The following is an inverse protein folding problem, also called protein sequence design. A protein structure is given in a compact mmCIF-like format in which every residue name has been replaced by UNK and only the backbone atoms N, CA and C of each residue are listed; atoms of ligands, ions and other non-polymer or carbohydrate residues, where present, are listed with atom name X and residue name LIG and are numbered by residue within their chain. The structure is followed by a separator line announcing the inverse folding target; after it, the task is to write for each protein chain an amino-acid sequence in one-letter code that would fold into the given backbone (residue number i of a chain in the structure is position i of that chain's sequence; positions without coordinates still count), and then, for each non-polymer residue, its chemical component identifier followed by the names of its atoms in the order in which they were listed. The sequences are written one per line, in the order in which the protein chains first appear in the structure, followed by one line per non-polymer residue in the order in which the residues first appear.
data_IF_578844623470
#
_entry.id   IF_578844623470
#
_cell.length_a   1.000
_cell.length_b   1.000
_cell.length_c   1.000
_cell.angle_alpha   90.00
_cell.angle_beta   90.00
_cell.angle_gamma   90.00
#
_symmetry.space_group_name_H-M   'P 1'
#
loop_
_entity.id
_entity.type
_entity.pdbx_description
1 polymer ?
#
# COMPACT_ATOMS: atom_id res chain seq x y z
N UNK A 1 28.93 0.85 -4.89
CA UNK A 1 28.09 0.61 -6.10
C UNK A 1 28.28 -0.68 -6.64
N UNK A 2 27.57 -1.64 -6.97
CA UNK A 2 27.96 -2.62 -7.73
C UNK A 2 27.87 -2.65 -9.01
N UNK A 3 28.24 -4.48 -10.29
CA UNK A 3 27.63 -3.72 -11.33
C UNK A 3 26.42 -4.27 -11.72
N UNK A 4 26.60 -3.42 -12.86
CA UNK A 4 24.91 -3.18 -13.63
C UNK A 4 24.36 -1.93 -12.83
N UNK A 5 24.38 -1.03 -12.01
CA UNK A 5 23.89 0.01 -11.19
C UNK A 5 24.01 1.18 -12.52
N UNK A 6 22.17 1.43 -12.53
CA UNK A 6 21.87 2.96 -13.58
C UNK A 6 22.06 4.06 -12.31
N UNK A 7 22.45 4.94 -12.80
CA UNK A 7 22.02 6.56 -11.86
C UNK A 7 21.81 7.59 -12.82
N UNK A 8 20.54 8.20 -12.42
CA UNK A 8 20.18 8.52 -13.29
C UNK A 8 20.73 10.30 -13.57
N UNK A 9 20.45 10.88 -14.50
CA UNK A 9 21.28 12.48 -14.16
C UNK A 9 20.46 13.15 -13.47
N UNK A 10 21.04 13.69 -12.73
CA UNK A 10 20.75 14.83 -11.99
C UNK A 10 20.55 13.82 -10.41
N UNK A 11 20.17 12.81 -10.35
CA UNK A 11 20.21 11.76 -8.87
C UNK A 11 21.33 12.12 -8.27
N UNK A 12 21.28 11.64 -6.72
CA UNK A 12 22.30 11.78 -5.74
C UNK A 12 22.08 10.35 -4.94
N UNK A 13 22.96 10.04 -4.23
CA UNK A 13 23.02 9.00 -3.18
C UNK A 13 24.18 9.42 -2.65
N UNK A 14 23.49 9.22 -1.23
CA UNK A 14 24.05 9.99 0.24
C UNK A 14 25.13 8.91 0.48
N UNK A 15 26.08 9.84 1.17
CA UNK A 15 27.45 8.86 1.80
C UNK A 15 27.06 7.35 2.65
N UNK A 16 28.16 6.30 2.30
CA UNK A 16 27.73 5.18 3.60
C UNK A 16 26.37 4.12 2.96
N UNK A 17 25.96 4.79 1.57
CA UNK A 17 25.18 4.27 1.12
C UNK A 17 25.18 2.48 0.14
N UNK A 18 24.73 1.58 0.45
CA UNK A 18 25.05 0.46 -0.28
C UNK A 18 24.36 0.13 -1.72
N UNK A 19 24.23 0.17 -3.13
CA UNK A 19 23.79 -0.06 -4.21
C UNK A 19 24.28 -1.46 -4.74
N UNK A 20 23.06 -2.83 -4.67
CA UNK A 20 23.54 -3.98 -5.22
C UNK A 20 23.79 -4.10 -6.40
N UNK A 21 23.53 -5.04 -7.91
CA UNK A 21 23.21 -5.12 -8.95
C UNK A 21 22.43 -4.85 -9.15
N UNK A 22 22.38 -4.54 -10.64
CA UNK A 22 21.10 -4.06 -11.22
C UNK A 22 20.19 -3.29 -10.90
N UNK A 23 20.17 -2.36 -9.73
CA UNK A 23 19.29 -1.43 -8.93
C UNK A 23 19.53 0.21 -10.46
N UNK A 24 18.47 -0.27 -10.50
CA UNK A 24 18.11 1.42 -11.59
C UNK A 24 17.27 2.41 -10.35
N UNK A 25 18.38 3.49 -10.76
CA UNK A 25 18.16 5.00 -10.24
C UNK A 25 17.47 5.71 -11.10
N UNK A 26 16.23 6.51 -11.22
CA UNK A 26 16.02 7.22 -12.36
C UNK A 26 16.23 8.60 -12.42
N UNK A 27 16.29 9.22 -12.89
CA UNK A 27 16.62 10.97 -13.40
C UNK A 27 16.16 11.43 -12.29
N UNK A 28 16.67 12.60 -11.40
CA UNK A 28 16.17 13.72 -9.97
C UNK A 28 16.20 12.64 -8.90
N UNK A 29 16.20 11.81 -8.64
CA UNK A 29 16.06 10.35 -7.75
C UNK A 29 17.26 11.37 -6.48
N UNK A 30 16.54 11.64 -5.22
CA UNK A 30 17.52 11.68 -4.18
C UNK A 30 17.60 10.96 -2.81
N UNK A 31 18.40 10.11 -2.57
CA UNK A 31 18.25 8.92 -1.99
C UNK A 31 19.58 9.38 -0.29
N UNK A 32 18.91 9.26 0.56
CA UNK A 32 19.67 9.68 1.73
C UNK A 32 21.39 9.07 2.03
N UNK A 33 21.64 9.01 3.38
CA UNK A 33 22.81 8.85 3.97
C UNK A 33 22.20 7.06 4.27
N UNK A 34 23.48 5.78 4.59
CA UNK A 34 23.30 4.84 5.12
C UNK A 34 22.39 3.52 4.52
N UNK A 35 21.95 4.41 3.43
CA UNK A 35 21.15 3.59 2.50
C UNK A 35 20.98 2.36 2.08
N UNK A 36 20.62 1.22 2.23
CA UNK A 36 20.62 -0.36 1.49
C UNK A 36 19.49 -0.53 -0.15
N UNK A 37 20.39 -0.48 -0.83
CA UNK A 37 19.24 -0.84 -1.74
C UNK A 37 19.87 -2.27 -2.09
N UNK A 38 18.72 -3.05 -2.15
CA UNK A 38 19.40 -4.54 -2.86
C UNK A 38 18.92 -4.79 -4.96
N UNK A 39 19.41 -5.75 -4.98
CA UNK A 39 19.23 -6.18 -6.41
C UNK A 39 17.85 -5.55 -7.27
N UNK A 40 17.87 -5.34 -8.14
CA UNK A 40 17.09 -5.15 -9.33
C UNK A 40 15.67 -4.27 -8.67
N UNK A 41 16.02 -3.37 -7.56
CA UNK A 41 15.22 -2.45 -7.06
C UNK A 41 15.05 -1.11 -8.24
N UNK A 42 13.92 -0.76 -8.60
CA UNK A 42 13.54 0.29 -9.17
C UNK A 42 13.43 1.54 -8.36
N UNK A 43 13.65 2.66 -8.61
CA UNK A 43 13.40 3.99 -8.12
C UNK A 43 13.19 5.26 -9.00
N UNK A 44 12.08 5.66 -8.76
CA UNK A 44 11.83 7.16 -10.02
C UNK A 44 11.57 6.42 -10.85
N UNK A 45 10.77 5.20 -11.33
CA UNK A 45 9.87 4.54 -12.82
C UNK A 45 8.79 5.99 -12.86
N UNK A 46 7.98 5.26 -14.00
CA UNK A 46 6.82 6.22 -14.07
C UNK A 46 5.65 5.36 -13.11
N UNK A 47 4.69 6.79 -12.58
CA UNK A 47 3.46 6.03 -11.78
C UNK A 47 2.34 5.57 -13.16
N UNK A 48 1.60 5.12 -12.54
CA UNK A 48 0.36 4.41 -13.33
C UNK A 48 -0.73 5.09 -13.50
N UNK A 49 -0.61 6.65 -14.63
CA UNK A 49 -1.51 7.14 -15.23
C UNK A 49 -1.79 7.27 -16.23
N UNK A 50 -3.12 7.00 -16.08
CA UNK A 50 -3.97 7.35 -17.33
C UNK A 50 -5.46 7.98 -17.57
N UNK A 51 -5.99 8.43 -18.73
CA UNK A 51 -7.28 8.91 -18.66
C UNK A 51 -8.23 8.30 -20.00
N UNK A 52 -8.87 8.06 -20.01
CA UNK A 52 -9.85 7.32 -21.33
C UNK A 52 -10.22 8.36 -22.03
N UNK A 53 -9.19 8.49 -23.39
CA UNK A 53 -9.77 9.43 -24.64
C UNK A 53 -9.80 8.62 -25.90
N UNK A 54 -11.48 8.48 -26.08
CA UNK A 54 -11.60 8.14 -27.86
C UNK A 54 -11.89 6.64 -27.89
N UNK A 55 -11.63 6.04 -27.04
CA UNK A 55 -11.77 4.41 -26.52
C UNK A 55 -10.05 3.71 -26.21
N UNK A 56 -9.54 5.08 -25.83
CA UNK A 56 -7.69 4.08 -25.49
C UNK A 56 -7.83 5.00 -24.43
N UNK A 57 -6.49 4.43 -24.23
CA UNK A 57 -5.78 5.36 -23.09
C UNK A 57 -4.76 6.10 -23.27
N UNK A 58 -5.01 7.79 -22.96
CA UNK A 58 -3.53 8.66 -23.01
C UNK A 58 -2.70 8.29 -21.53
N UNK A 59 -1.35 8.53 -21.80
CA UNK A 59 -1.03 8.33 -20.05
C UNK A 59 -0.54 9.65 -20.60
N UNK A 60 -0.65 10.11 -19.03
CA UNK A 60 -0.71 11.12 -18.10
C UNK A 60 1.26 11.41 -17.69
N UNK A 61 2.04 12.14 -18.11
CA UNK A 61 3.15 12.02 -18.25
C UNK A 61 3.45 12.52 -16.76
N UNK A 62 4.66 11.70 -16.02
CA UNK A 62 5.14 11.46 -14.67
C UNK A 62 6.36 12.57 -14.84
N UNK A 63 6.33 13.73 -13.85
CA UNK A 63 7.42 14.64 -14.25
C UNK A 63 7.72 14.60 -12.59
N UNK A 64 7.03 14.86 -11.34
CA UNK A 64 8.01 14.66 -10.21
C UNK A 64 8.84 13.41 -10.17
N UNK A 65 9.50 13.21 -8.61
CA UNK A 65 10.51 12.85 -8.18
C UNK A 65 10.68 11.98 -7.26
N UNK A 66 11.83 11.26 -6.35
CA UNK A 66 11.59 10.57 -5.20
C UNK A 66 12.84 11.10 -4.48
N UNK A 67 12.08 11.26 -3.26
CA UNK A 67 12.65 11.46 -2.23
C UNK A 67 13.27 10.29 -1.37
N UNK A 68 13.66 9.33 -0.62
CA UNK A 68 14.25 8.43 0.13
C UNK A 68 15.26 9.33 1.09
N UNK A 69 14.81 9.78 2.62
CA UNK A 69 16.32 9.70 3.65
C UNK A 69 16.73 8.75 3.94
N UNK A 70 16.76 9.37 5.47
CA UNK A 70 18.55 8.45 5.54
C UNK A 70 18.08 6.71 6.62
N UNK A 71 19.14 5.84 6.67
CA UNK A 71 18.93 4.81 6.75
C UNK A 71 17.80 3.54 6.55
N UNK A 72 17.66 4.08 5.04
CA UNK A 72 16.56 3.18 4.47
C UNK A 72 16.87 1.94 4.12
N UNK A 73 16.43 1.09 4.29
CA UNK A 73 16.96 -0.20 3.75
C UNK A 73 15.37 -0.66 2.26
N UNK A 74 15.53 -1.23 0.89
CA UNK A 74 15.01 -1.44 0.32
C UNK A 74 15.21 -2.62 -0.36
N UNK A 75 14.20 -3.66 -0.17
CA UNK A 75 14.27 -5.44 -0.85
C UNK A 75 14.16 -5.56 -2.26
N UNK A 76 15.15 -6.61 -2.85
CA UNK A 76 15.13 -6.95 -4.05
C UNK A 76 13.65 -6.98 -4.60
N UNK A 77 13.89 -6.26 -6.10
CA UNK A 77 13.15 -6.07 -7.03
C UNK A 77 11.65 -5.31 -6.58
N UNK A 78 11.87 -3.97 -5.55
CA UNK A 78 11.49 -3.64 -5.14
C UNK A 78 10.70 -2.09 -6.67
N UNK A 79 9.84 -1.69 -6.19
CA UNK A 79 9.33 -0.53 -7.06
C UNK A 79 8.59 0.66 -6.67
N UNK A 80 9.32 1.75 -6.24
CA UNK A 80 8.81 2.64 -6.38
C UNK A 80 8.81 3.76 -7.25
N UNK A 81 7.55 4.65 -7.79
CA UNK A 81 7.25 5.38 -8.76
C UNK A 81 7.48 6.54 -8.35
N UNK A 82 7.89 8.01 -9.24
CA UNK A 82 8.06 9.17 -9.05
C UNK A 82 6.77 9.59 -8.98
N UNK A 83 6.32 10.63 -8.23
CA UNK A 83 5.06 11.51 -8.39
C UNK A 83 4.93 11.90 -9.94
N UNK A 84 3.60 12.21 -10.10
CA UNK A 84 2.78 12.48 -11.12
C UNK A 84 3.64 14.12 -11.23
N UNK A 85 2.78 14.76 -10.31
CA UNK A 85 3.64 16.08 -9.72
C UNK A 85 4.33 16.08 -8.34
N UNK A 86 5.79 16.62 -8.41
CA UNK A 86 6.03 17.07 -6.78
C UNK A 86 6.82 15.75 -6.29
N UNK A 87 6.43 15.11 -5.30
CA UNK A 87 7.61 14.09 -4.71
C UNK A 87 7.12 12.87 -4.06
N UNK A 88 7.60 11.41 -4.76
CA UNK A 88 6.77 10.40 -3.79
C UNK A 88 8.29 10.39 -2.77
N UNK A 89 7.76 10.40 -1.57
CA UNK A 89 8.70 10.60 0.10
C UNK A 89 8.76 9.07 0.35
N UNK A 90 9.99 8.75 0.84
CA UNK A 90 10.29 8.09 1.59
C UNK A 90 11.10 8.45 3.15
N UNK A 91 10.20 7.90 4.53
CA UNK A 91 11.31 8.49 5.37
C UNK A 91 12.53 8.11 6.19
N UNK A 92 12.59 8.58 7.01
CA UNK A 92 14.20 7.96 7.56
C UNK A 92 13.74 6.79 8.69
N UNK A 93 14.41 5.57 7.97
CA UNK A 93 14.37 4.42 8.82
C UNK A 93 13.77 3.50 8.32
N UNK A 94 12.82 3.24 6.73
CA UNK A 94 11.95 2.77 6.95
C UNK A 94 12.66 1.44 6.28
N UNK A 95 11.80 0.41 6.07
CA UNK A 95 12.37 -0.69 5.80
C UNK A 95 11.21 -1.37 5.24
N UNK A 96 11.73 -1.50 3.76
CA UNK A 96 10.64 -2.34 2.62
C UNK A 96 11.65 -3.39 2.33
N UNK A 97 10.92 -4.59 1.93
CA UNK A 97 11.26 -5.48 1.66
C UNK A 97 10.88 -6.09 0.27
N UNK A 98 11.04 -7.34 -0.57
CA UNK A 98 11.42 -7.46 -1.47
C UNK A 98 9.96 -7.64 -2.44
N UNK A 99 9.75 -6.90 -3.91
CA UNK A 99 8.65 -7.23 -4.62
C UNK A 99 7.36 -6.40 -4.48
N UNK A 100 8.05 -5.22 -3.51
CA UNK A 100 6.81 -4.51 -3.21
C UNK A 100 7.22 -3.12 -4.21
N UNK A 101 5.38 -2.83 -4.07
CA UNK A 101 5.06 -1.49 -4.97
C UNK A 101 4.57 -0.44 -4.34
N UNK A 102 5.43 0.71 -4.48
CA UNK A 102 5.28 1.48 -3.79
C UNK A 102 4.51 2.90 -5.13
N UNK A 103 3.26 3.33 -5.09
CA UNK A 103 2.83 3.86 -6.10
C UNK A 103 2.98 5.47 -6.22
N UNK A 104 2.81 6.61 -7.20
CA UNK A 104 3.16 7.43 -7.36
C UNK A 104 2.44 8.57 -6.13
N UNK A 105 3.51 9.53 -5.70
CA UNK A 105 2.58 10.48 -5.01
C UNK A 105 2.67 9.89 -3.64
N UNK A 106 3.15 8.53 -3.20
CA UNK A 106 2.99 7.79 -1.66
C UNK A 106 3.83 8.74 -0.77
N UNK A 107 3.02 8.92 0.51
CA UNK A 107 4.31 9.32 1.36
C UNK A 107 4.42 8.85 2.83
N UNK A 108 6.06 8.08 3.46
CA UNK A 108 5.80 6.86 4.10
C UNK A 108 6.63 7.67 5.43
N UNK A 109 5.77 7.61 6.50
CA UNK A 109 6.63 7.96 7.25
C UNK A 109 7.75 7.12 8.10
N UNK A 110 8.17 7.97 9.02
CA UNK A 110 9.82 7.42 9.38
C UNK A 110 9.61 5.97 10.19
N UNK A 111 10.36 5.25 10.16
CA UNK A 111 10.72 3.68 10.45
C UNK A 111 9.68 2.89 10.54
N UNK A 112 8.62 3.42 9.17
CA UNK A 112 8.04 2.22 8.98
C UNK A 112 8.03 0.81 8.46
N UNK A 113 7.43 0.08 8.50
CA UNK A 113 7.96 -1.27 7.89
C UNK A 113 7.02 -1.84 6.55
N UNK A 114 7.33 -2.52 5.73
CA UNK A 114 6.71 -3.22 4.66
C UNK A 114 6.86 -4.34 4.07
N UNK A 115 6.14 -5.59 4.44
CA UNK A 115 6.85 -6.85 3.89
C UNK A 115 6.34 -7.13 2.78
N UNK A 116 7.31 -7.97 2.16
CA UNK A 116 7.16 -8.21 1.07
C UNK A 116 5.98 -8.52 -0.05
N UNK A 117 5.56 -8.44 -1.27
CA UNK A 117 4.93 -8.36 -2.15
C UNK A 117 3.42 -7.10 -1.55
N UNK A 118 3.99 -6.62 -0.82
CA UNK A 118 2.50 -5.46 -0.60
C UNK A 118 2.61 -4.82 -1.75
N UNK A 119 1.32 -3.92 -2.02
CA UNK A 119 1.02 -3.06 -3.20
C UNK A 119 0.61 -1.46 -2.48
N UNK A 120 1.21 -0.46 -2.38
CA UNK A 120 0.60 0.80 -2.29
C UNK A 120 0.16 1.48 -3.41
N UNK A 121 -1.36 2.45 -3.68
CA UNK A 121 -1.50 2.81 -4.71
C UNK A 121 -1.07 4.53 -4.22
N UNK A 122 -1.32 4.89 -5.57
CA UNK A 122 -0.76 6.10 -5.23
C UNK A 122 -1.22 7.54 -4.45
N UNK A 123 -0.86 8.43 -3.88
CA UNK A 123 -1.17 9.38 -3.38
C UNK A 123 -1.69 8.78 -1.39
N UNK A 124 -1.14 7.47 -1.83
CA UNK A 124 -1.65 7.44 0.18
C UNK A 124 -0.62 7.75 0.76
N UNK A 125 -0.61 8.40 2.26
CA UNK A 125 -0.13 8.78 3.22
C UNK A 125 -0.12 7.48 4.44
N UNK A 126 1.32 7.27 4.52
CA UNK A 126 0.97 6.08 5.42
C UNK A 126 2.40 7.28 7.00
N UNK A 127 1.70 7.07 7.74
CA UNK A 127 2.22 7.55 8.87
C UNK A 127 3.46 7.33 9.63
N UNK A 128 3.74 7.39 10.54
CA UNK A 128 5.43 7.13 11.25
C UNK A 128 5.13 5.47 12.18
N UNK A 129 6.21 4.40 11.92
CA UNK A 129 6.30 3.46 12.57
C UNK A 129 5.01 2.66 12.03
N UNK A 130 4.34 2.74 11.13
CA UNK A 130 3.26 1.73 10.88
C UNK A 130 3.73 0.85 10.14
N UNK A 131 3.28 -0.58 10.26
CA UNK A 131 3.92 -1.93 9.81
C UNK A 131 2.82 -2.94 8.72
N UNK A 132 3.11 -2.96 7.58
CA UNK A 132 2.16 -3.62 6.83
C UNK A 132 2.79 -4.72 6.52
N UNK A 133 1.62 -5.83 6.36
CA UNK A 133 2.06 -7.22 6.31
C UNK A 133 2.38 -7.49 5.22
N UNK A 134 2.79 -9.12 4.69
CA UNK A 134 3.22 -9.30 3.09
C UNK A 134 1.72 -9.50 2.31
N UNK A 135 1.79 -8.84 0.86
CA UNK A 135 0.52 -9.26 0.19
C UNK A 135 -0.65 -8.10 0.16
N UNK A 136 -0.37 -7.49 1.58
CA UNK A 136 -1.57 -5.95 1.83
C UNK A 136 -1.26 -5.66 0.45
N UNK A 137 -2.60 -5.29 0.05
CA UNK A 137 -2.93 -4.01 -0.86
C UNK A 137 -4.04 -2.87 -0.13
N UNK A 138 -2.87 -1.87 -0.56
CA UNK A 138 -3.84 -0.01 -0.18
C UNK A 138 -4.33 0.48 -0.73
N UNK A 139 -5.09 1.12 -1.03
CA UNK A 139 -5.79 1.33 -1.87
C UNK A 139 -5.48 3.08 -1.91
N UNK A 140 -5.42 4.19 -2.47
CA UNK A 140 -4.96 5.26 -3.47
C UNK A 140 -6.23 6.41 -2.52
N UNK A 141 -4.92 7.59 -2.00
CA UNK A 141 -5.92 8.57 -1.37
C UNK A 141 -6.55 8.27 -0.36
N UNK A 142 -5.61 7.13 0.95
CA UNK A 142 -6.22 7.30 2.06
C UNK A 142 -5.49 7.85 2.80
N UNK A 143 -5.51 7.74 3.91
CA UNK A 143 -3.96 7.94 5.44
C UNK A 143 -4.07 6.42 6.28
N UNK A 144 -2.77 5.79 6.51
CA UNK A 144 -2.75 5.12 7.84
C UNK A 144 -1.84 5.64 8.46
N UNK A 145 -2.76 6.09 9.92
CA UNK A 145 -2.14 6.60 10.78
C UNK A 145 -0.98 6.02 11.30
N UNK A 146 -0.06 7.35 12.23
CA UNK A 146 1.25 6.38 12.75
C UNK A 146 0.77 5.31 14.14
N UNK A 147 1.77 4.34 13.48
CA UNK A 147 1.40 3.08 14.91
C UNK A 147 0.58 2.19 14.44
N UNK A 148 -0.43 2.43 12.66
CA UNK A 148 -0.74 1.33 12.18
C UNK A 148 -0.38 0.00 12.01
N UNK A 149 -1.29 -1.07 12.27
CA UNK A 149 -0.69 -2.34 11.68
C UNK A 149 -1.64 -2.72 10.99
N UNK A 150 -1.75 -3.34 9.95
CA UNK A 150 -2.08 -3.90 8.48
C UNK A 150 -1.67 -5.34 8.67
N UNK A 151 -2.36 -6.37 8.73
CA UNK A 151 -2.35 -8.04 8.79
C UNK A 151 -2.14 -8.09 7.50
N UNK A 152 -1.39 -9.72 7.22
CA UNK A 152 -0.91 -9.82 5.63
C UNK A 152 -2.51 -10.04 5.42
N UNK A 153 -2.26 -10.21 3.42
CA UNK A 153 -3.20 -10.09 2.72
C UNK A 153 -4.81 -9.08 3.09
N UNK A 154 -4.37 -8.10 3.73
CA UNK A 154 -5.59 -7.22 3.79
C UNK A 154 -6.01 -6.28 2.61
N UNK A 155 -6.73 -6.04 2.18
CA UNK A 155 -7.27 -5.30 1.58
C UNK A 155 -7.41 -3.91 2.12
N UNK A 156 -7.05 -3.01 2.41
CA UNK A 156 -7.41 -1.70 3.10
C UNK A 156 -7.98 -0.76 2.17
N UNK A 157 -9.02 -0.59 1.83
CA UNK A 157 -10.22 0.49 0.83
C UNK A 157 -10.46 1.23 1.91
N UNK A 158 -9.74 2.03 3.00
CA UNK A 158 -10.39 3.24 4.15
C UNK A 158 -9.25 4.05 4.69
N UNK A 159 -9.35 4.66 5.31
CA UNK A 159 -8.27 5.10 6.13
C UNK A 159 -8.30 4.85 7.66
N UNK A 160 -7.07 4.36 7.82
CA UNK A 160 -6.79 3.42 9.13
C UNK A 160 -6.36 4.75 10.43
N UNK A 161 -7.01 4.69 11.40
CA UNK A 161 -6.86 5.53 12.33
C UNK A 161 -5.31 4.83 13.10
N UNK A 162 -4.93 5.95 14.16
CA UNK A 162 -3.44 5.80 14.70
C UNK A 162 -3.29 4.91 15.97
N UNK A 163 -2.54 3.49 15.23
CA UNK A 163 -2.45 3.08 16.49
C UNK A 163 -3.34 1.53 15.88
N UNK A 164 -4.43 1.64 15.07
CA UNK A 164 -5.15 0.49 14.79
C UNK A 164 -4.65 -0.51 14.30
N UNK A 165 -5.11 -1.69 14.65
CA UNK A 165 -4.92 -3.15 13.68
C UNK A 165 -5.94 -3.43 12.92
N UNK A 166 -5.24 -3.60 11.41
CA UNK A 166 -6.65 -4.09 10.51
C UNK A 166 -6.28 -5.46 10.05
N UNK A 167 -7.13 -6.19 9.75
CA UNK A 167 -7.03 -7.58 9.13
C UNK A 167 -8.34 -8.01 8.31
N UNK A 168 -8.21 -8.93 7.22
CA UNK A 168 -9.14 -9.57 6.07
C UNK A 168 -8.09 -10.52 5.75
N UNK A 169 -9.11 -11.46 5.73
CA UNK A 169 -8.51 -12.52 4.90
C UNK A 169 -7.56 -14.02 5.26
N UNK A 170 -7.88 -14.37 6.40
CA UNK A 170 -7.49 -16.00 7.35
C UNK A 170 -7.79 -16.84 6.37
N UNK A 171 -7.29 -17.90 6.00
CA UNK A 171 -7.23 -19.34 5.73
C UNK A 171 -7.97 -20.04 6.67
N UNK A 172 -8.74 -20.80 5.86
CA UNK A 172 -9.69 -21.69 7.33
C UNK A 172 -10.29 -22.91 6.62
N UNK A 173 -10.19 -24.03 6.66
CA UNK A 173 -10.38 -25.22 6.28
C UNK A 173 -11.41 -25.58 5.21
N UNK A 174 -10.72 -25.84 4.45
CA UNK A 174 -11.68 -25.32 2.59
C UNK A 174 -13.63 -25.70 2.83
N UNK A 175 -13.76 -26.67 3.22
CA UNK A 175 -14.94 -26.77 3.77
C UNK A 175 -16.04 -25.84 4.23
N UNK A 176 -15.39 -25.46 5.72
CA UNK A 176 -15.83 -24.40 6.34
C UNK A 176 -16.18 -23.10 5.37
N UNK A 177 -15.33 -22.72 4.67
CA UNK A 177 -14.64 -21.49 3.73
C UNK A 177 -16.04 -21.48 2.55
N UNK A 178 -16.06 -22.65 1.96
CA UNK A 178 -17.18 -22.77 1.17
C UNK A 178 -18.62 -22.56 1.75
N UNK A 179 -18.88 -22.85 2.86
CA UNK A 179 -19.87 -22.66 3.39
C UNK A 179 -20.21 -21.20 3.84
N UNK A 180 -19.14 -20.06 4.12
CA UNK A 180 -19.22 -19.08 4.96
C UNK A 180 -19.17 -18.03 3.24
N UNK A 181 -18.67 -18.62 2.67
CA UNK A 181 -18.94 -18.01 1.22
C UNK A 181 -20.71 -17.81 0.26
N UNK A 182 -20.99 -18.91 1.03
CA UNK A 182 -22.67 -19.42 0.35
C UNK A 182 -22.98 -18.22 1.30
N UNK A 183 -23.13 -18.58 2.45
CA UNK A 183 -24.27 -17.57 3.77
C UNK A 183 -23.85 -15.93 3.31
N UNK A 184 -22.26 -15.67 3.04
CA UNK A 184 -22.06 -14.13 2.76
C UNK A 184 -22.38 -13.79 1.45
N UNK A 185 -23.09 -14.77 0.49
CA UNK A 185 -23.47 -14.18 -1.16
C UNK A 185 -24.78 -13.63 -0.20
N UNK A 186 -25.31 -14.32 0.59
CA UNK A 186 -26.80 -14.14 1.10
C UNK A 186 -27.57 -13.23 2.40
N UNK A 187 -26.07 -13.00 2.78
CA UNK A 187 -26.52 -11.74 3.72
C UNK A 187 -27.18 -10.32 3.85
N UNK A 188 -27.19 -9.87 2.56
CA UNK A 188 -28.29 -8.93 2.27
C UNK A 188 -29.94 -9.08 2.26
N UNK A 189 -29.98 -10.47 1.86
CA UNK A 189 -31.35 -11.28 2.16
C UNK A 189 -31.76 -11.46 3.27
N UNK A 190 -31.33 -12.08 4.44
CA UNK A 190 -30.79 -12.31 5.65
C UNK A 190 -31.23 -11.37 6.53
N UNK A 191 -30.24 -10.25 6.19
CA UNK A 191 -30.58 -8.56 6.98
C UNK A 191 -31.91 -8.16 6.58
N UNK A 192 -32.30 -8.10 5.72
CA UNK A 192 -34.17 -8.14 5.60
C UNK A 192 -35.11 -8.83 5.97
N UNK A 193 -34.84 -10.09 5.73
CA UNK A 193 -35.28 -11.61 6.51
C UNK A 193 -35.68 -10.84 8.24
N UNK A 194 -34.54 -10.61 8.66
CA UNK A 194 -33.90 -10.12 10.07
C UNK A 194 -35.37 -9.22 10.64
N UNK A 195 -35.07 -7.82 9.88
CA UNK A 195 -35.91 -6.65 9.90
C UNK A 195 -37.30 -7.02 9.68
N UNK A 196 -37.80 -7.58 8.67
CA UNK A 196 -39.49 -8.01 8.77
C UNK A 196 -39.70 -9.09 10.06
N UNK A 197 -38.60 -10.30 10.79
CA UNK A 197 -38.85 -10.87 11.45
C UNK A 197 -39.16 -10.18 12.94
N UNK A 198 -38.64 -8.75 13.04
CA UNK A 198 -38.33 -7.95 14.33
C UNK A 198 -39.65 -6.77 13.94
N UNK A 199 -40.14 -6.26 13.19
CA UNK A 199 -41.22 -5.74 13.25
C UNK A 199 -42.57 -6.46 13.28
N UNK A 200 -42.52 -8.06 12.71
CA UNK A 200 -43.32 -8.87 13.10
C UNK A 200 -43.75 -9.51 14.38
N UNK A 201 -42.61 -9.14 15.29
CA UNK A 201 -42.48 -9.76 16.70
C UNK A 201 -43.09 -8.49 17.44
N UNK A 202 -42.70 -6.68 17.14
CA UNK A 202 -43.19 -6.07 17.68
C UNK A 202 -44.44 -5.54 17.72
N UNK A 203 -45.38 -5.84 16.67
CA UNK A 203 -46.64 -5.84 16.31
C UNK A 203 -47.19 -7.54 16.82
N UNK A 204 -46.79 -8.58 16.96
CA UNK A 204 -47.56 -9.43 18.22
C UNK A 204 -47.11 -9.09 19.51
N UNK A 205 -45.87 -8.13 20.33
CA UNK A 205 -46.35 -7.95 21.62
C UNK A 205 -47.22 -6.52 21.51
N UNK A 206 -47.67 -5.56 21.17
CA UNK A 206 -48.33 -4.74 21.21
C UNK A 206 -49.85 -4.99 21.41
N UNK A 207 -49.84 -6.48 20.36
CA UNK A 207 -51.54 -7.04 20.17
C UNK A 207 -51.59 -7.83 21.99
N UNK A 208 -50.27 -7.69 22.55
CA UNK A 208 -50.52 -8.71 24.13
C UNK A 208 -50.71 -7.93 25.33
N UNK A 209 -50.54 -6.40 24.99
CA UNK A 209 -50.69 -5.80 26.02
C UNK A 209 -51.72 -4.98 25.86
N UNK A 210 -53.04 -5.16 24.88
CA UNK A 210 -54.51 -4.43 24.73
C UNK A 210 -55.58 -5.94 24.81
#
# INVERSE_FOLDING_TARGET
LYAGVYIGRGSAVGPDSVVYPNAVIREGVRIGARCVLHAGVCIGSDGFGFVPMGGSWMKIPQVGTVEIGDDVEIGSNTAIDRATFGVTKVGNGVKIDNLVQIGHNVQIGEHSVIAGMAGVAGSTVIGSQVRIGASAGINGHITLGDGASIAARSGVTRSVAPGQVVSGFPAMDHAQQRRVLVVQAQLPELARRVRQLEARLAALEDKKEL
#
